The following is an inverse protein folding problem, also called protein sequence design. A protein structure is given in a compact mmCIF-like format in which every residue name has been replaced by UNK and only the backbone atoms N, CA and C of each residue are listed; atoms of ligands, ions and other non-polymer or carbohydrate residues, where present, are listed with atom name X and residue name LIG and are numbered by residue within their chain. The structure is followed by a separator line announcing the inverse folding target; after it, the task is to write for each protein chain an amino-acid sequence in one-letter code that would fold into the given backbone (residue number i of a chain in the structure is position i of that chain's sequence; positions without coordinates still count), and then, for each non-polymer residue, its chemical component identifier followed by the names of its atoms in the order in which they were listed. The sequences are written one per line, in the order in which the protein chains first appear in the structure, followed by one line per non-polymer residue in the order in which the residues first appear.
data_IF_856812386426
#
_entry.id   IF_856812386426
#
_cell.length_a   1.000
_cell.length_b   1.000
_cell.length_c   1.000
_cell.angle_alpha   90.00
_cell.angle_beta   90.00
_cell.angle_gamma   90.00
#
_symmetry.space_group_name_H-M   'P 1'
#
loop_
_entity.id
_entity.type
_entity.pdbx_description
1 polymer ?
#
# COMPACT_ATOMS: atom_id res chain seq x y z
N UNK A 1 -21.42 -33.14 -21.00
CA UNK A 1 -21.61 -32.73 -19.56
C UNK A 1 -20.71 -32.95 -18.74
N UNK A 2 -20.23 -31.91 -18.55
CA UNK A 2 -18.84 -31.21 -18.12
C UNK A 2 -18.47 -31.46 -16.72
N UNK A 3 -17.89 -32.56 -16.33
CA UNK A 3 -17.66 -32.17 -14.90
C UNK A 3 -17.42 -31.07 -14.14
N UNK A 4 -18.46 -31.09 -12.60
CA UNK A 4 -17.87 -29.58 -12.09
C UNK A 4 -15.97 -29.56 -11.52
N UNK A 5 -15.30 -28.44 -10.46
CA UNK A 5 -14.15 -28.99 -10.31
C UNK A 5 -14.71 -29.26 -9.22
N UNK A 6 -14.06 -30.54 -8.37
CA UNK A 6 -14.15 -31.03 -7.21
C UNK A 6 -13.16 -30.16 -6.88
N UNK A 7 -13.46 -30.23 -5.00
CA UNK A 7 -12.66 -29.54 -4.02
C UNK A 7 -11.93 -27.96 -3.59
N UNK A 8 -12.27 -26.95 -3.52
CA UNK A 8 -11.47 -26.32 -2.60
C UNK A 8 -11.57 -27.25 -1.63
N UNK A 9 -10.43 -27.40 -0.58
CA UNK A 9 -10.23 -27.74 0.95
C UNK A 9 -10.76 -26.73 1.96
N UNK A 10 -11.39 -27.05 2.98
CA UNK A 10 -11.67 -26.10 3.82
C UNK A 10 -10.64 -25.50 4.82
N UNK A 11 -9.13 -26.41 4.11
CA UNK A 11 -8.16 -26.02 4.91
C UNK A 11 -7.26 -24.52 4.27
N UNK A 12 -7.69 -24.38 2.55
CA UNK A 12 -7.57 -22.87 2.06
C UNK A 12 -8.15 -21.88 2.75
N UNK A 13 -9.40 -21.39 2.79
CA UNK A 13 -10.10 -20.69 3.00
C UNK A 13 -9.36 -20.19 4.54
N UNK A 14 -9.08 -21.39 5.20
CA UNK A 14 -8.75 -20.96 6.81
C UNK A 14 -7.15 -20.11 6.89
N UNK A 15 -6.29 -20.80 5.62
CA UNK A 15 -5.35 -19.91 5.36
C UNK A 15 -5.39 -18.69 4.78
N UNK A 16 -6.52 -18.53 4.07
CA UNK A 16 -6.52 -16.81 3.65
C UNK A 16 -6.89 -16.25 4.37
N UNK A 17 -8.27 -16.57 5.66
CA UNK A 17 -8.40 -15.77 6.30
C UNK A 17 -7.27 -15.27 7.81
N UNK A 18 -5.93 -16.30 8.12
CA UNK A 18 -4.67 -16.19 8.76
C UNK A 18 -4.09 -15.37 7.78
N UNK A 19 -4.15 -15.16 7.32
CA UNK A 19 -3.03 -14.40 6.50
C UNK A 19 -3.67 -12.67 6.02
N UNK A 20 -4.98 -12.60 5.66
CA UNK A 20 -5.79 -11.24 5.98
C UNK A 20 -5.67 -10.98 7.32
N UNK A 21 -5.75 -12.00 8.31
CA UNK A 21 -5.73 -10.88 9.77
C UNK A 21 -4.34 -10.76 10.07
N UNK A 22 -3.07 -11.42 9.31
CA UNK A 22 -2.13 -11.13 10.01
C UNK A 22 -1.94 -9.67 9.46
N UNK A 23 -2.29 -9.48 7.70
CA UNK A 23 -1.85 -8.15 6.99
C UNK A 23 -2.55 -7.08 7.20
N UNK A 24 -3.99 -7.07 7.76
CA UNK A 24 -4.73 -5.86 8.92
C UNK A 24 -3.94 -6.10 10.18
N UNK A 25 -2.90 -6.57 10.74
CA UNK A 25 -2.37 -6.34 12.01
C UNK A 25 -1.12 -5.62 11.86
N UNK A 26 -0.35 -6.02 10.64
CA UNK A 26 0.61 -4.95 10.37
C UNK A 26 0.85 -3.51 10.11
N UNK A 27 -0.43 -3.32 9.37
CA UNK A 27 -1.06 -1.97 8.90
C UNK A 27 -1.40 -1.49 10.09
N UNK A 28 -1.94 -2.19 10.95
CA UNK A 28 -2.89 -1.03 12.24
C UNK A 28 -1.76 -1.01 12.66
N UNK A 29 -0.53 -1.72 12.84
CA UNK A 29 0.95 -1.39 14.24
C UNK A 29 1.63 -0.38 13.29
N UNK A 30 1.69 -0.27 12.03
CA UNK A 30 2.10 1.15 10.76
C UNK A 30 1.64 2.27 11.46
N UNK A 31 0.05 2.32 11.37
CA UNK A 31 -0.52 3.05 11.47
C UNK A 31 -0.70 4.27 13.31
N UNK A 32 -0.59 2.78 14.22
CA UNK A 32 0.08 3.29 15.20
C UNK A 32 1.04 4.31 15.75
N UNK A 33 1.99 3.22 15.07
CA UNK A 33 3.29 3.69 15.01
C UNK A 33 3.36 5.30 14.61
N UNK A 34 3.15 5.26 13.59
CA UNK A 34 3.39 6.71 12.75
C UNK A 34 2.43 7.54 13.77
N UNK A 35 1.11 7.25 14.40
CA UNK A 35 0.57 8.44 14.90
C UNK A 35 1.64 8.73 16.25
N UNK A 36 1.77 7.76 17.07
CA UNK A 36 2.71 7.70 18.21
C UNK A 36 4.06 8.53 18.27
N UNK A 37 4.80 8.11 16.60
CA UNK A 37 5.78 9.15 16.38
C UNK A 37 5.69 10.34 15.87
N UNK A 38 4.25 10.88 15.69
CA UNK A 38 3.90 11.97 15.28
C UNK A 38 3.74 12.37 16.24
N UNK A 39 2.70 12.17 17.30
CA UNK A 39 2.80 12.86 18.57
C UNK A 39 4.14 13.43 19.45
N UNK A 40 4.86 12.09 19.50
CA UNK A 40 6.33 12.61 20.12
C UNK A 40 6.80 13.81 19.63
N UNK A 41 7.05 14.17 18.25
CA UNK A 41 7.77 14.59 17.44
C UNK A 41 6.99 16.08 17.42
N UNK A 42 5.47 16.02 17.61
CA UNK A 42 5.40 17.38 17.84
C UNK A 42 5.49 18.03 19.38
N UNK A 43 5.42 16.89 20.26
CA UNK A 43 5.70 17.24 21.19
C UNK A 43 7.04 18.17 21.92
N UNK A 44 7.62 17.48 21.11
CA UNK A 44 9.58 17.80 21.03
C UNK A 44 9.51 19.47 20.36
N UNK A 45 8.65 19.50 19.57
CA UNK A 45 8.69 20.94 18.16
C UNK A 45 9.14 20.54 17.37
N UNK A 46 9.15 19.36 16.74
CA UNK A 46 9.91 18.72 15.37
C UNK A 46 8.58 19.02 14.40
N UNK A 47 7.33 19.54 14.71
CA UNK A 47 6.17 19.84 13.95
C UNK A 47 6.47 19.46 12.66
N UNK A 48 7.58 20.52 11.60
CA UNK A 48 7.81 20.61 10.28
C UNK A 48 9.08 19.93 9.90
N UNK A 49 9.75 18.85 10.48
CA UNK A 49 11.20 18.01 10.59
C UNK A 49 10.51 17.39 9.24
N UNK A 50 11.71 17.92 8.23
CA UNK A 50 11.65 16.85 7.13
C UNK A 50 12.09 15.42 7.38
N UNK A 51 12.92 15.41 8.49
CA UNK A 51 13.14 13.93 8.76
C UNK A 51 11.85 13.21 9.47
N UNK A 52 11.56 13.96 10.13
CA UNK A 52 10.03 13.63 10.96
C UNK A 52 8.94 13.06 9.97
N UNK A 53 8.57 13.82 9.44
CA UNK A 53 7.55 13.95 8.06
C UNK A 53 7.76 12.45 7.22
N UNK A 54 9.03 12.23 6.69
CA UNK A 54 9.33 11.42 6.53
C UNK A 54 9.08 9.79 6.73
N UNK A 55 9.72 9.94 8.12
CA UNK A 55 9.71 8.64 9.49
C UNK A 55 8.13 8.26 9.61
N UNK A 56 7.59 9.03 9.56
CA UNK A 56 6.15 9.27 9.54
C UNK A 56 5.26 8.85 8.87
N UNK A 57 5.94 9.59 7.59
CA UNK A 57 4.67 8.45 6.02
C UNK A 57 5.18 7.36 6.42
N UNK A 58 6.36 6.92 6.48
CA UNK A 58 7.05 5.48 5.96
C UNK A 58 6.70 4.80 6.99
N UNK A 59 6.10 5.00 8.40
CA UNK A 59 5.23 4.32 9.09
C UNK A 59 3.72 4.15 9.07
N UNK A 60 3.39 5.10 8.64
CA UNK A 60 2.38 4.71 8.54
C UNK A 60 1.39 4.59 7.17
N UNK A 61 2.38 4.39 6.16
CA UNK A 61 2.03 4.41 4.51
C UNK A 61 2.91 2.89 4.44
N UNK A 62 4.12 2.78 4.87
CA UNK A 62 4.43 1.22 4.18
C UNK A 62 4.57 0.25 5.64
N UNK A 63 4.26 0.93 6.54
CA UNK A 63 4.17 -0.26 7.85
C UNK A 63 4.22 -1.42 7.50
N UNK A 64 3.10 -2.32 6.80
CA UNK A 64 2.81 -3.28 6.21
C UNK A 64 3.86 -4.02 5.68
N UNK A 65 4.21 -3.04 4.98
CA UNK A 65 5.22 -3.66 3.62
C UNK A 65 6.65 -4.36 4.68
N UNK A 66 7.13 -3.18 5.30
CA UNK A 66 7.98 -2.65 6.49
C UNK A 66 8.30 -4.35 7.16
N UNK A 67 7.23 -4.36 8.08
CA UNK A 67 7.15 -5.52 9.05
C UNK A 67 6.90 -7.33 7.98
N UNK A 68 6.11 -6.96 7.25
CA UNK A 68 6.69 -8.47 6.48
C UNK A 68 7.66 -8.44 5.59
N UNK A 69 8.51 -7.70 5.25
CA UNK A 69 10.20 -7.71 4.87
C UNK A 69 10.72 -8.01 6.38
N UNK A 70 10.54 -7.63 7.39
CA UNK A 70 11.34 -8.37 8.32
C UNK A 70 10.81 -8.90 9.39
N UNK A 71 9.49 -9.96 8.80
CA UNK A 71 9.09 -11.29 8.99
C UNK A 71 9.59 -12.02 8.11
N UNK A 72 9.36 -11.75 6.53
CA UNK A 72 10.55 -12.70 5.95
C UNK A 72 11.75 -12.45 5.94
N UNK A 73 12.20 -11.85 6.42
CA UNK A 73 13.58 -11.92 6.71
C UNK A 73 14.21 -12.58 7.95
N UNK A 74 13.54 -12.34 9.22
CA UNK A 74 13.92 -12.85 10.09
C UNK A 74 13.27 -14.35 9.92
N UNK A 75 12.35 -15.07 9.31
CA UNK A 75 11.93 -16.29 9.08
C UNK A 75 12.99 -17.13 8.00
N UNK A 76 13.82 -16.21 7.14
CA UNK A 76 15.15 -16.93 6.19
C UNK A 76 16.21 -17.29 7.30
N UNK A 77 16.53 -15.85 8.32
CA UNK A 77 17.63 -15.88 9.29
C UNK A 77 17.32 -17.41 9.80
N UNK A 78 16.34 -18.30 10.30
CA UNK A 78 15.62 -19.18 10.52
C UNK A 78 15.39 -20.28 10.10
N UNK A 79 15.60 -20.45 8.50
CA UNK A 79 15.34 -21.13 7.77
C UNK A 79 15.81 -21.06 6.49
N UNK A 80 16.92 -21.69 5.73
CA UNK A 80 17.65 -21.59 4.78
C UNK A 80 16.52 -21.32 3.52
N UNK A 81 16.22 -20.52 3.21
CA UNK A 81 14.85 -21.21 1.82
C UNK A 81 15.43 -19.79 0.91
N UNK A 82 16.28 -20.49 -0.34
CA UNK A 82 16.26 -19.21 -0.99
C UNK A 82 15.33 -19.47 -2.36
N UNK A 83 14.82 -18.54 -2.99
CA UNK A 83 13.99 -18.51 -3.71
C UNK A 83 13.02 -17.34 -4.06
N UNK A 84 11.67 -17.47 -3.80
CA UNK A 84 10.61 -17.10 -3.89
C UNK A 84 10.44 -15.33 -3.22
N UNK A 85 10.88 -15.86 -1.74
CA UNK A 85 10.84 -14.63 -0.62
C UNK A 85 11.36 -13.98 -0.97
N UNK A 86 12.52 -14.02 -1.31
CA UNK A 86 13.64 -12.96 -1.78
C UNK A 86 13.58 -11.87 -2.98
N UNK A 87 12.62 -12.43 -3.92
CA UNK A 87 12.74 -11.80 -5.02
C UNK A 87 11.57 -10.81 -4.39
N UNK A 88 10.50 -11.23 -3.90
CA UNK A 88 9.42 -10.59 -3.05
C UNK A 88 9.53 -9.49 -1.79
N UNK A 89 10.52 -10.12 -1.41
CA UNK A 89 11.52 -8.69 -0.40
C UNK A 89 11.75 -7.76 -1.12
N UNK A 90 12.88 -8.10 -2.00
CA UNK A 90 13.61 -7.16 -2.84
C UNK A 90 12.34 -6.02 -3.69
N UNK A 91 11.14 -7.03 -4.23
CA UNK A 91 10.37 -6.22 -5.37
C UNK A 91 9.75 -5.13 -4.34
N UNK A 92 9.47 -5.46 -2.74
CA UNK A 92 8.78 -4.33 -1.84
C UNK A 92 9.76 -3.44 -1.36
N UNK A 93 11.31 -4.02 -1.10
CA UNK A 93 11.87 -2.65 -0.41
C UNK A 93 12.39 -1.58 -2.01
N UNK A 94 12.26 -1.91 -3.20
CA UNK A 94 12.56 -1.52 -4.50
C UNK A 94 10.98 -0.12 -4.83
N UNK A 95 9.84 -1.04 -4.26
CA UNK A 95 8.60 -0.51 -4.12
C UNK A 95 8.58 0.53 -3.04
N UNK A 96 9.35 0.53 -1.98
CA UNK A 96 9.49 1.75 -0.76
C UNK A 96 10.10 2.82 -1.02
N UNK A 97 11.51 2.46 -1.91
CA UNK A 97 12.51 3.25 -1.62
C UNK A 97 12.06 4.67 -2.82
N UNK A 98 10.38 4.28 -3.62
CA UNK A 98 10.40 5.12 -5.01
C UNK A 98 9.60 6.40 -4.12
N UNK A 99 8.86 6.48 -3.15
CA UNK A 99 8.26 7.26 -2.48
C UNK A 99 9.24 7.98 -1.61
N UNK A 100 9.86 7.48 -1.13
CA UNK A 100 11.57 8.18 -0.37
C UNK A 100 12.05 9.17 -1.26
N UNK A 101 12.51 8.86 -3.10
CA UNK A 101 13.05 9.37 -3.96
C UNK A 101 12.39 10.72 -4.49
N UNK A 102 10.86 10.59 -4.37
CA UNK A 102 9.93 11.57 -4.82
C UNK A 102 9.81 12.43 -3.93
N UNK A 103 9.48 11.87 -2.37
CA UNK A 103 9.39 12.99 -1.17
C UNK A 103 10.95 13.76 -1.58
N UNK A 104 12.17 13.35 -0.92
CA UNK A 104 13.24 13.95 -0.76
C UNK A 104 13.60 14.59 -2.05
N UNK A 105 13.48 14.21 -3.52
CA UNK A 105 13.60 15.04 -4.25
C UNK A 105 12.22 16.14 -4.72
N UNK A 106 11.14 16.05 -4.26
CA UNK A 106 10.33 17.19 -4.14
C UNK A 106 11.20 18.42 -3.17
N UNK A 107 11.81 18.18 -1.90
CA UNK A 107 12.01 19.33 -1.40
C UNK A 107 13.31 19.56 -1.56
N UNK A 108 14.68 18.90 -2.51
CA UNK A 108 15.59 19.32 -3.27
C UNK A 108 15.22 20.33 -4.34
N UNK A 109 13.98 19.94 -5.06
CA UNK A 109 13.77 21.18 -5.87
C UNK A 109 12.71 22.36 -5.46
N UNK A 110 12.79 22.52 -4.07
CA UNK A 110 12.05 23.46 -3.05
C UNK A 110 11.18 23.42 -3.16
N UNK A 111 9.91 22.24 -4.00
CA UNK A 111 8.79 22.31 -3.76
C UNK A 111 7.81 22.47 -2.65
N UNK A 112 6.81 23.39 -2.29
CA UNK A 112 5.90 23.20 -1.39
C UNK A 112 5.11 22.13 -0.91
N UNK A 113 6.15 20.94 -0.06
CA UNK A 113 5.48 19.77 0.46
C UNK A 113 4.43 19.70 1.07
N UNK A 114 4.02 20.97 1.90
CA UNK A 114 2.97 21.47 3.01
C UNK A 114 1.78 21.60 2.00
N UNK A 115 1.96 22.32 0.99
CA UNK A 115 0.55 23.31 0.12
C UNK A 115 0.25 22.07 -1.60
N UNK A 116 -0.32 22.48 -2.37
CA UNK A 116 -1.21 21.83 -3.58
C UNK A 116 0.02 20.75 -3.84
N UNK A 117 1.37 21.51 -3.91
CA UNK A 117 2.18 21.10 -5.23
C UNK A 117 2.86 19.52 -4.34
N UNK A 118 2.62 19.45 -2.94
CA UNK A 118 3.28 18.51 -2.57
C UNK A 118 2.21 17.16 -2.53
N UNK A 119 1.00 17.49 -2.56
CA UNK A 119 -0.06 16.27 -2.85
C UNK A 119 -0.07 14.93 -2.90
N UNK A 120 1.07 14.64 -3.79
CA UNK A 120 1.36 13.34 -4.38
C UNK A 120 1.82 12.84 -3.17
N UNK A 121 2.98 13.08 -2.90
CA UNK A 121 3.78 12.87 -1.99
C UNK A 121 3.22 11.81 -0.98
N UNK A 122 2.07 11.74 0.17
CA UNK A 122 1.51 10.89 1.22
C UNK A 122 0.43 9.77 -0.30
N UNK A 123 0.17 10.24 -1.33
CA UNK A 123 -0.26 9.16 -2.48
C UNK A 123 0.65 8.05 -2.44
N UNK A 124 2.10 8.65 -2.89
CA UNK A 124 2.85 7.68 -3.23
C UNK A 124 2.97 6.39 -2.19
N UNK A 125 3.36 7.23 -0.85
CA UNK A 125 3.47 6.31 0.50
C UNK A 125 2.54 5.59 0.72
N UNK A 126 1.08 5.95 0.39
CA UNK A 126 0.25 4.99 0.63
C UNK A 126 0.07 4.18 -0.34
N UNK A 127 0.01 4.30 -1.41
CA UNK A 127 -0.49 3.38 -2.74
C UNK A 127 0.55 2.72 -3.50
N UNK A 128 1.76 2.56 -2.99
CA UNK A 128 2.80 2.11 -3.97
C UNK A 128 2.76 0.51 -4.77
N UNK A 129 1.84 -0.69 -2.85
CA UNK A 129 1.89 -1.57 -2.88
C UNK A 129 0.53 -1.57 -3.99
N UNK A 130 -0.37 -0.82 -4.13
CA UNK A 130 -1.75 -0.92 -4.75
C UNK A 130 -1.58 -0.80 -6.72
N UNK A 131 -0.48 0.34 -6.83
CA UNK A 131 -0.33 0.20 -7.98
C UNK A 131 0.37 -0.76 -8.32
N UNK A 132 1.99 -1.51 -7.62
CA UNK A 132 2.33 -2.54 -7.99
C UNK A 132 1.38 -3.59 -8.33
N UNK A 133 0.45 -4.27 -7.54
CA UNK A 133 -0.53 -5.35 -7.65
C UNK A 133 -1.29 -5.07 -8.89
N UNK A 134 -1.63 -3.87 -8.90
CA UNK A 134 -2.47 -3.88 -10.20
C UNK A 134 -1.80 -3.77 -11.44
N UNK A 135 -0.79 -3.13 -11.87
CA UNK A 135 0.33 -3.69 -12.89
C UNK A 135 0.40 -5.24 -13.45
N UNK A 136 0.93 -5.49 -11.96
CA UNK A 136 1.34 -7.23 -11.82
C UNK A 136 0.12 -8.10 -12.23
N UNK A 137 -0.78 -7.57 -11.41
CA UNK A 137 -2.29 -8.34 -12.08
C UNK A 137 -3.06 -8.03 -13.62
N UNK A 138 -2.61 -7.13 -13.86
CA UNK A 138 -2.95 -6.84 -15.46
C UNK A 138 -1.99 -7.87 -16.59
N UNK A 139 -0.59 -7.89 -15.98
CA UNK A 139 0.30 -8.54 -16.83
C UNK A 139 0.17 -10.05 -16.51
N UNK A 140 -0.62 -10.33 -15.42
CA UNK A 140 -0.52 -11.84 -15.18
C UNK A 140 -1.91 -12.15 -16.17
N UNK A 141 -2.57 -10.92 -16.08
CA UNK A 141 -4.26 -11.61 -16.97
C UNK A 141 -3.95 -11.65 -18.68
N UNK A 142 -2.77 -10.53 -18.57
CA UNK A 142 -2.57 -10.72 -20.42
C UNK A 142 -1.44 -12.26 -21.00
N UNK A 143 -0.51 -12.49 -19.85
CA UNK A 143 0.07 -13.25 -19.97
C UNK A 143 -0.79 -14.75 -19.93
N UNK A 144 -1.80 -15.02 -19.02
CA UNK A 144 -3.06 -16.10 -19.46
C UNK A 144 -3.69 -16.04 -20.23
N UNK A 145 -4.26 -14.98 -20.52
CA UNK A 145 -5.07 -14.61 -21.97
C UNK A 145 -4.46 -14.65 -23.55
N UNK A 146 -3.46 -14.83 -23.09
CA UNK A 146 -2.33 -14.30 -24.85
C UNK A 146 -2.39 -13.64 -25.61
N UNK A 147 -3.61 -12.70 -25.23
CA UNK A 147 -3.78 -10.81 -25.95
C UNK A 147 -4.41 -10.15 -25.31
N UNK A 148 -3.53 -8.31 -25.51
CA UNK A 148 -3.81 -7.96 -24.85
C UNK A 148 -5.50 -7.57 -24.08
N UNK A 149 -6.28 -7.55 -25.43
CA UNK A 149 -8.05 -7.27 -25.60
C UNK A 149 -8.75 -8.37 -24.80
N UNK A 150 -8.01 -9.19 -24.13
CA UNK A 150 -8.82 -10.38 -23.78
C UNK A 150 -8.42 -9.89 -21.91
N UNK A 151 -7.02 -9.78 -21.87
CA UNK A 151 -6.71 -9.51 -20.69
C UNK A 151 -7.23 -8.23 -19.80
N UNK A 152 -7.32 -7.18 -20.73
CA UNK A 152 -8.33 -5.97 -20.46
C UNK A 152 -9.70 -6.36 -19.67
N UNK A 153 -10.13 -7.02 -20.49
CA UNK A 153 -11.55 -7.75 -20.22
C UNK A 153 -11.46 -8.40 -19.53
N UNK A 154 -11.02 -9.32 -19.15
CA UNK A 154 -10.70 -10.01 -17.54
C UNK A 154 -10.38 -9.07 -16.54
N UNK A 155 -9.49 -8.33 -16.61
CA UNK A 155 -9.45 -7.14 -15.85
C UNK A 155 -10.31 -6.46 -14.93
N UNK A 156 -11.28 -5.53 -16.74
CA UNK A 156 -12.60 -4.86 -15.65
C UNK A 156 -13.38 -6.13 -15.43
N UNK A 157 -13.62 -7.01 -15.85
CA UNK A 157 -14.36 -8.00 -14.80
C UNK A 157 -14.05 -9.16 -13.75
N UNK A 158 -12.89 -8.05 -13.32
CA UNK A 158 -12.20 -9.06 -11.98
C UNK A 158 -12.44 -7.93 -10.62
N UNK A 159 -13.10 -8.06 -9.80
CA UNK A 159 -13.91 -7.45 -8.45
C UNK A 159 -12.63 -6.69 -8.02
N UNK A 160 -11.18 -7.06 -7.47
CA UNK A 160 -10.29 -7.30 -6.85
C UNK A 160 -9.01 -5.90 -7.92
N UNK A 161 -9.53 -6.44 -8.87
CA UNK A 161 -8.47 -5.46 -9.71
C UNK A 161 -9.21 -3.63 -9.61
N UNK A 162 -10.83 -3.81 -10.48
CA UNK A 162 -11.19 -2.94 -10.44
C UNK A 162 -11.89 -1.85 -9.65
N UNK A 163 -11.47 -2.60 -7.89
CA UNK A 163 -11.58 -2.29 -6.47
C UNK A 163 -10.06 -1.28 -6.27
N UNK A 164 -8.95 -1.95 -7.11
CA UNK A 164 -7.80 -1.74 -6.54
C UNK A 164 -7.60 -0.62 -7.44
N UNK A 165 -7.96 -0.49 -9.06
CA UNK A 165 -8.24 0.46 -9.95
C UNK A 165 -8.90 1.98 -9.48
N UNK A 166 -10.24 1.73 -8.76
CA UNK A 166 -11.13 2.76 -8.17
C UNK A 166 -10.05 3.62 -7.19
N UNK A 167 -9.91 3.02 -6.35
CA UNK A 167 -8.64 3.73 -5.44
C UNK A 167 -7.78 4.28 -6.01
N UNK A 168 -6.65 3.95 -6.75
CA UNK A 168 -5.92 4.51 -7.24
C UNK A 168 -6.08 5.64 -7.86
N UNK A 169 -7.22 5.67 -8.20
CA UNK A 169 -7.84 7.18 -9.01
C UNK A 169 -8.39 7.92 -8.43
N UNK A 170 -9.12 7.55 -7.03
CA UNK A 170 -9.44 8.42 -6.30
C UNK A 170 -9.02 9.31 -4.96
N UNK A 171 -8.20 8.17 -4.63
CA UNK A 171 -6.94 8.69 -3.71
C UNK A 171 -6.09 10.09 -3.94
N UNK A 172 -5.91 10.12 -5.14
CA UNK A 172 -4.63 11.46 -5.50
C UNK A 172 -5.49 12.19 -5.59
N UNK A 173 -6.86 12.07 -6.73
CA UNK A 173 -8.03 12.89 -6.72
C UNK A 173 -8.72 13.85 -5.57
N UNK A 174 -8.48 12.88 -4.51
CA UNK A 174 -9.61 13.63 -2.50
C UNK A 174 -8.21 14.32 -1.65
N UNK A 175 -6.96 13.96 -2.10
CA UNK A 175 -5.84 14.96 -1.62
C UNK A 175 -5.60 15.83 -2.30
N UNK A 176 -5.61 16.08 -4.03
CA UNK A 176 -5.64 17.67 -4.16
C UNK A 176 -6.60 18.34 -3.85
N UNK A 177 -7.62 17.87 -3.72
CA UNK A 177 -9.21 18.54 -3.30
C UNK A 177 -8.83 19.37 -1.91
N UNK A 178 -8.33 17.97 -1.45
CA UNK A 178 -8.32 18.17 0.52
C UNK A 178 -7.37 19.86 0.29
N UNK A 179 -6.03 19.64 -0.71
CA UNK A 179 -5.02 20.07 -0.58
C UNK A 179 -5.65 22.02 -1.09
N UNK A 180 -6.40 21.82 -2.00
CA UNK A 180 -7.23 22.79 -2.71
C UNK A 180 -8.35 23.48 -1.86
N UNK A 181 -9.09 23.06 -0.92
CA UNK A 181 -9.41 23.55 0.62
C UNK A 181 -9.08 23.85 1.39
N UNK A 182 -7.08 23.99 1.48
CA UNK A 182 -6.96 24.25 2.42
C UNK A 182 -6.23 23.92 3.38
N UNK A 183 -6.34 22.04 3.37
CA UNK A 183 -5.43 21.09 4.21
C UNK A 183 -4.46 21.20 3.67
N UNK A 184 -3.74 21.40 5.10
CA UNK A 184 -1.73 21.59 4.69
C UNK A 184 -1.16 20.47 6.53
N UNK A 185 -0.74 19.33 5.93
CA UNK A 185 -0.12 18.76 6.80
C UNK A 185 1.40 19.13 7.53
N UNK A 186 1.00 20.48 8.58
CA UNK A 186 2.33 21.15 9.25
C UNK A 186 2.31 20.44 10.38
N UNK A 187 1.98 19.62 10.75
CA UNK A 187 2.30 18.79 12.08
C UNK A 187 2.77 17.50 11.81
N UNK A 188 2.97 16.65 12.98
CA UNK A 188 3.61 15.30 12.38
C UNK A 188 2.55 14.51 12.19
N UNK A 189 1.62 14.64 13.45
CA UNK A 189 0.33 13.74 13.59
C UNK A 189 -0.77 14.13 11.91
N UNK A 190 -0.47 15.26 12.02
CA UNK A 190 -1.19 15.13 10.41
C UNK A 190 -0.67 14.97 9.66
N UNK A 191 0.37 15.05 9.07
CA UNK A 191 1.18 13.97 8.36
C UNK A 191 0.97 12.49 8.14
N UNK A 192 0.95 11.96 9.59
CA UNK A 192 0.16 10.50 9.88
C UNK A 192 -1.02 9.73 9.43
N UNK A 193 -1.96 11.37 10.12
CA UNK A 193 -3.48 11.03 9.87
C UNK A 193 -3.80 10.89 8.30
N UNK A 194 -2.88 12.22 7.51
CA UNK A 194 -3.18 11.90 5.93
C UNK A 194 -2.99 10.83 5.22
N UNK A 195 -1.60 10.40 5.34
CA UNK A 195 -1.07 9.14 4.99
C UNK A 195 -1.97 7.78 5.02
N UNK A 196 -2.48 7.64 6.63
CA UNK A 196 -3.25 6.39 6.72
C UNK A 196 -4.73 6.78 6.22
N UNK A 197 -5.39 7.56 6.16
CA UNK A 197 -6.56 8.40 5.55
C UNK A 197 -6.31 7.61 3.68
N UNK A 198 -5.37 8.04 3.30
CA UNK A 198 -4.65 8.31 1.68
C UNK A 198 -4.83 6.44 1.20
N UNK A 199 -4.29 5.63 2.90
CA UNK A 199 -3.81 4.27 2.66
C UNK A 199 -5.06 3.15 3.23
N UNK A 200 -5.83 3.23 1.47
CA UNK A 200 -7.04 2.13 1.28
C UNK A 200 -6.92 1.35 0.65
N UNK A 201 -5.50 0.44 0.82
CA UNK A 201 -4.99 -0.75 0.06
C UNK A 201 -5.51 -1.98 0.80
N UNK A 202 -6.46 -1.93 2.03
CA UNK A 202 -7.20 -3.03 2.63
C UNK A 202 -8.48 -3.12 1.65
N UNK A 203 -9.08 -1.94 1.13
CA UNK A 203 -10.00 -2.15 0.11
C UNK A 203 -10.40 -3.47 -0.54
N UNK A 204 -9.49 -3.50 -1.74
CA UNK A 204 -9.67 -4.50 -2.81
C UNK A 204 -9.36 -6.02 -2.27
N UNK A 205 -8.60 -6.41 -1.33
CA UNK A 205 -9.05 -7.53 -0.42
C UNK A 205 -10.21 -7.62 -0.08
N UNK A 206 -10.65 -6.73 0.79
CA UNK A 206 -12.17 -6.76 0.93
C UNK A 206 -13.12 -7.03 0.34
N UNK A 207 -13.20 -6.15 -0.56
CA UNK A 207 -14.22 -6.32 -1.65
C UNK A 207 -14.07 -7.86 -2.44
N UNK A 208 -12.41 -8.65 -2.41
CA UNK A 208 -12.72 -9.90 -3.19
C UNK A 208 -13.46 -10.83 -2.22
N UNK A 209 -13.23 -10.43 -1.24
CA UNK A 209 -13.59 -11.26 -0.22
C UNK A 209 -15.43 -11.67 0.12
N UNK A 210 -15.51 -10.39 0.01
CA UNK A 210 -17.52 -9.88 -0.30
C UNK A 210 -17.60 -10.84 -1.34
N UNK A 211 -16.97 -10.54 -2.37
CA UNK A 211 -17.41 -11.07 -3.91
C UNK A 211 -17.49 -12.90 -3.85
N UNK A 212 -17.04 -13.56 -3.09
CA UNK A 212 -16.53 -14.78 -2.62
C UNK A 212 -17.77 -15.48 -2.07
N UNK A 213 -18.56 -14.48 -0.91
CA UNK A 213 -19.61 -14.78 -0.73
C UNK A 213 -20.80 -14.54 -0.83
N UNK A 214 -20.79 -14.38 -2.15
CA UNK A 214 -21.69 -13.82 -3.16
C UNK A 214 -22.15 -15.18 -4.13
#
# INVERSE_FOLDING_TARGET
MSEPPRNQSPGAAADEREEFGELVRYTLAGYVGGLLLGGVLDQFGFHRSALGQWLVRTLSGEGESILEGLYALRQRLRRRAQGMAEAYGWGKVVGMTVPWGIDWGSRLFGLDVYGVEGFYIPYFYAMSDQIGANVSGLIFLRRRSGSWGRGVAAYVRHPVMVSGLAVILLVPTALLMARLLGFSPTTQVLTALETIIANLCWLPPAVGWWWQRK
#
